data_IF_630244685015
#
_entry.id   IF_630244685015
#
_cell.length_a   1.000
_cell.length_b   1.000
_cell.length_c   1.000
_cell.angle_alpha   90.00
_cell.angle_beta   90.00
_cell.angle_gamma   90.00
#
_symmetry.space_group_name_H-M   'P 1'
#
loop_
_entity.id
_entity.type
_entity.pdbx_description
1 polymer ?
#
# COMPACT_ATOMS: atom_id res chain seq x y z
N UNK A 1 -14.90 -30.84 -42.43
CA UNK A 1 -14.47 -31.22 -41.38
C UNK A 1 -13.02 -29.93 -41.08
N UNK A 2 -13.96 -28.76 -40.73
CA UNK A 2 -13.24 -27.61 -40.40
C UNK A 2 -13.52 -27.10 -38.77
N UNK A 3 -12.62 -27.05 -38.13
CA UNK A 3 -12.80 -25.95 -37.21
C UNK A 3 -12.81 -26.69 -35.79
N UNK A 4 -11.45 -27.77 -35.29
CA UNK A 4 -11.33 -28.22 -33.96
C UNK A 4 -10.08 -27.39 -33.60
N UNK A 5 -9.17 -27.15 -34.69
CA UNK A 5 -8.07 -26.15 -33.85
C UNK A 5 -8.18 -24.92 -33.19
N UNK A 6 -9.41 -24.12 -33.40
CA UNK A 6 -9.93 -22.70 -32.77
C UNK A 6 -10.35 -23.21 -31.46
N UNK A 7 -10.88 -24.08 -31.26
CA UNK A 7 -11.15 -24.69 -29.82
C UNK A 7 -10.34 -24.92 -29.61
N UNK A 8 -9.24 -25.93 -29.74
CA UNK A 8 -7.99 -26.23 -28.93
C UNK A 8 -6.71 -24.77 -28.40
N UNK A 9 -7.23 -23.76 -29.63
CA UNK A 9 -6.15 -22.42 -28.77
C UNK A 9 -7.31 -21.57 -28.19
N UNK A 10 -8.44 -22.09 -28.03
CA UNK A 10 -9.22 -21.38 -27.46
C UNK A 10 -9.01 -21.96 -25.54
N UNK A 11 -8.91 -23.00 -25.48
CA UNK A 11 -8.66 -24.03 -24.51
C UNK A 11 -6.99 -23.47 -23.61
N UNK A 12 -6.25 -23.44 -24.56
CA UNK A 12 -5.18 -23.36 -24.17
C UNK A 12 -4.69 -21.58 -23.68
N UNK A 13 -5.49 -21.11 -24.07
CA UNK A 13 -5.34 -19.01 -23.56
C UNK A 13 -6.47 -19.42 -22.06
N UNK A 14 -7.15 -20.15 -21.77
CA UNK A 14 -7.72 -20.18 -20.50
C UNK A 14 -7.21 -20.46 -19.55
N UNK A 15 -6.22 -21.40 -20.19
CA UNK A 15 -5.28 -22.50 -18.70
C UNK A 15 -4.24 -21.68 -18.89
N UNK A 16 -3.83 -20.48 -19.50
CA UNK A 16 -2.61 -19.85 -19.47
C UNK A 16 -2.96 -18.74 -18.19
N UNK A 17 -4.11 -18.45 -18.46
CA UNK A 17 -4.58 -16.78 -17.54
C UNK A 17 -4.70 -17.59 -16.09
N UNK A 18 -5.18 -18.40 -15.92
CA UNK A 18 -5.52 -19.35 -14.41
C UNK A 18 -3.84 -19.76 -14.11
N UNK A 19 -2.65 -19.54 -14.38
CA UNK A 19 -1.57 -20.23 -13.23
C UNK A 19 -1.73 -19.06 -12.29
N UNK A 20 -1.41 -19.33 -10.85
CA UNK A 20 -1.08 -18.44 -10.14
C UNK A 20 0.26 -18.27 -10.25
N UNK A 21 0.22 -16.83 -10.80
CA UNK A 21 1.91 -16.18 -10.43
C UNK A 21 2.26 -16.02 -9.33
N UNK A 22 3.61 -17.28 -9.08
CA UNK A 22 4.30 -17.34 -7.77
C UNK A 22 4.38 -15.91 -7.55
N UNK A 23 3.88 -15.35 -6.38
CA UNK A 23 4.13 -13.95 -5.82
C UNK A 23 5.74 -14.52 -5.07
N UNK A 24 6.69 -14.06 -5.46
CA UNK A 24 8.11 -14.29 -5.07
C UNK A 24 8.74 -13.46 -3.67
N UNK A 25 8.22 -14.34 -2.80
CA UNK A 25 8.34 -13.71 -1.73
C UNK A 25 9.58 -13.27 -0.97
N UNK A 26 10.70 -12.99 -1.81
CA UNK A 26 11.77 -12.37 -0.99
C UNK A 26 12.13 -10.74 -1.29
N UNK A 27 11.42 -10.38 -1.43
CA UNK A 27 10.96 -8.79 -1.42
C UNK A 27 10.78 -8.02 0.27
N UNK A 28 9.79 -8.47 0.54
CA UNK A 28 9.05 -8.07 1.60
C UNK A 28 9.99 -6.85 3.18
N UNK A 29 10.67 -7.88 3.36
CA UNK A 29 11.27 -7.64 4.21
C UNK A 29 12.27 -5.95 4.20
N UNK A 30 12.78 -6.40 2.75
CA UNK A 30 13.57 -4.53 2.47
C UNK A 30 12.50 -3.42 3.16
N UNK A 31 11.28 -3.66 2.37
CA UNK A 31 10.28 -2.54 2.40
C UNK A 31 10.02 -2.28 4.10
N UNK A 32 9.90 -3.35 4.97
CA UNK A 32 9.08 -3.34 5.82
C UNK A 32 10.55 -2.67 7.10
N UNK A 33 11.99 -2.94 6.83
CA UNK A 33 12.83 -1.95 6.97
C UNK A 33 13.17 -1.09 6.87
N UNK A 34 12.93 -0.71 5.55
CA UNK A 34 12.60 1.06 4.99
C UNK A 34 11.42 1.71 5.40
N UNK A 35 10.22 0.83 5.68
CA UNK A 35 9.11 1.94 6.58
C UNK A 35 9.20 2.05 7.94
N UNK A 36 9.85 1.08 8.75
CA UNK A 36 10.70 1.55 9.90
C UNK A 36 11.15 2.57 10.58
N UNK A 37 11.78 2.58 9.33
CA UNK A 37 13.23 4.17 8.76
C UNK A 37 12.43 5.26 8.92
N UNK A 38 11.12 5.29 7.95
CA UNK A 38 10.49 6.80 8.23
C UNK A 38 9.70 6.83 9.16
N UNK A 39 9.01 5.22 9.77
CA UNK A 39 8.52 5.75 11.29
C UNK A 39 9.19 6.20 12.66
N UNK A 40 10.37 6.10 11.99
CA UNK A 40 11.37 6.47 13.11
C UNK A 40 11.42 8.02 12.88
N UNK A 41 11.36 8.59 11.33
CA UNK A 41 11.44 9.97 11.31
C UNK A 41 10.27 10.62 11.06
N UNK A 42 9.42 10.09 11.86
CA UNK A 42 8.09 10.44 11.37
C UNK A 42 6.95 10.73 10.06
N UNK A 43 7.54 9.86 9.29
CA UNK A 43 7.15 10.30 7.52
C UNK A 43 6.16 9.23 7.79
N UNK A 44 5.01 9.22 8.47
CA UNK A 44 4.02 8.24 8.36
C UNK A 44 3.47 7.74 7.03
N UNK A 45 2.96 8.60 6.26
CA UNK A 45 3.28 8.70 4.87
C UNK A 45 3.48 7.21 4.04
N UNK A 46 5.10 7.95 3.60
CA UNK A 46 6.26 7.07 3.49
C UNK A 46 6.32 5.52 4.09
N UNK A 47 6.48 5.52 5.17
CA UNK A 47 6.27 4.20 6.71
C UNK A 47 5.15 3.89 5.73
N UNK A 48 4.08 4.17 5.67
CA UNK A 48 2.85 2.91 5.41
C UNK A 48 2.87 2.89 3.74
N UNK A 49 3.48 3.76 2.85
CA UNK A 49 3.72 2.85 1.23
C UNK A 49 4.60 1.87 1.51
N UNK A 50 5.54 1.89 2.26
CA UNK A 50 6.66 0.64 2.17
C UNK A 50 6.18 -0.22 2.94
N UNK A 51 5.37 -0.27 4.02
CA UNK A 51 4.46 -1.33 4.43
C UNK A 51 3.76 -1.91 3.78
N UNK A 52 2.84 -1.13 3.02
CA UNK A 52 2.28 -1.69 1.46
C UNK A 52 2.70 -2.36 0.95
N UNK A 53 4.12 -1.77 0.67
CA UNK A 53 4.95 -2.75 -0.48
C UNK A 53 5.62 -4.52 0.00
N UNK A 54 5.37 -4.41 1.69
CA UNK A 54 6.22 -5.70 2.25
C UNK A 54 4.38 -6.31 1.90
N UNK A 55 3.83 -6.11 2.51
CA UNK A 55 2.18 -6.47 2.13
C UNK A 55 2.10 -7.33 1.30
N UNK A 56 1.93 -6.52 -0.04
CA UNK A 56 2.30 -6.92 -1.48
C UNK A 56 3.14 -8.54 -1.73
N UNK A 57 3.96 -8.25 -0.94
CA UNK A 57 4.99 -9.77 -1.09
C UNK A 57 4.88 -10.62 0.01
N UNK A 58 4.06 -10.54 0.87
CA UNK A 58 3.78 -11.41 2.09
C UNK A 58 2.38 -10.76 2.96
N UNK A 59 1.01 -10.86 2.42
CA UNK A 59 0.11 -10.34 3.22
C UNK A 59 -0.39 -10.98 4.38
N UNK A 60 0.00 -12.32 4.00
CA UNK A 60 0.10 -13.50 5.67
C UNK A 60 0.99 -13.21 6.65
N UNK A 61 1.29 -11.92 6.15
CA UNK A 61 2.86 -11.54 7.88
C UNK A 61 1.68 -10.62 8.56
N UNK A 62 1.72 -10.95 9.84
CA UNK A 62 0.69 -10.03 10.72
C UNK A 62 1.65 -9.06 11.14
N UNK A 63 3.00 -9.19 11.06
CA UNK A 63 3.87 -7.80 11.54
C UNK A 63 3.68 -6.68 10.25
N UNK A 64 3.88 -7.10 9.45
CA UNK A 64 3.49 -6.04 8.17
C UNK A 64 2.31 -5.64 8.01
N UNK A 65 1.08 -6.29 8.55
CA UNK A 65 -0.53 -5.67 8.73
C UNK A 65 -0.68 -4.43 9.81
N UNK A 66 -0.05 -5.34 10.75
CA UNK A 66 0.06 -4.17 11.93
C UNK A 66 0.95 -2.97 11.81
N UNK A 67 1.93 -3.33 11.10
CA UNK A 67 2.80 -2.00 11.17
C UNK A 67 2.15 -1.41 9.93
N UNK A 68 1.81 -1.55 8.65
CA UNK A 68 0.54 -0.60 7.87
C UNK A 68 -0.50 0.03 8.78
N UNK A 69 -1.08 -0.57 9.39
CA UNK A 69 -2.29 0.16 9.77
C UNK A 69 -2.17 0.79 10.73
N UNK A 70 -0.95 0.89 11.64
CA UNK A 70 -0.49 1.31 12.63
C UNK A 70 0.03 3.40 12.09
N UNK A 71 1.03 2.99 11.03
CA UNK A 71 1.77 4.05 9.91
C UNK A 71 0.53 4.67 9.44
N UNK A 72 -0.84 3.96 8.83
CA UNK A 72 -1.91 5.24 8.01
C UNK A 72 -2.97 5.67 9.14
N UNK A 73 -3.16 5.41 10.37
CA UNK A 73 -3.42 5.39 10.97
C UNK A 73 -2.66 7.09 11.84
N UNK A 74 -1.79 7.12 11.89
CA UNK A 74 -0.86 8.40 12.02
C UNK A 74 -0.43 9.33 11.54
N UNK A 75 -0.10 8.88 9.80
CA UNK A 75 -0.38 9.87 8.71
C UNK A 75 -2.37 10.39 9.08
N UNK A 76 -2.70 9.64 9.20
CA UNK A 76 -4.60 10.66 8.90
C UNK A 76 -4.49 11.31 9.88
N UNK A 77 -3.96 10.82 11.18
CA UNK A 77 -4.03 11.66 13.03
C UNK A 77 -3.42 13.00 12.14
N UNK A 78 -1.89 13.19 11.62
CA UNK A 78 -1.14 14.32 10.98
C UNK A 78 -1.66 14.62 10.31
N UNK A 79 -2.34 14.32 8.93
CA UNK A 79 -3.18 15.45 8.28
C UNK A 79 -4.27 16.14 8.63
N UNK A 80 -5.12 15.10 10.13
CA UNK A 80 -6.39 16.07 10.25
C UNK A 80 -6.36 17.15 11.36
N UNK A 81 -4.58 17.15 11.84
CA UNK A 81 -3.63 18.03 12.75
C UNK A 81 -3.53 19.34 11.99
N UNK A 82 -2.64 18.95 11.00
CA UNK A 82 -2.65 20.01 9.89
C UNK A 82 -3.64 20.64 9.08
N UNK A 83 -4.59 19.92 8.85
CA UNK A 83 -6.23 20.86 8.73
C UNK A 83 -7.05 21.75 9.84
N UNK A 84 -6.58 21.43 10.64
CA UNK A 84 -7.24 22.29 12.27
C UNK A 84 -6.24 23.52 12.06
N UNK A 85 -4.78 23.30 11.92
CA UNK A 85 -4.16 24.54 12.21
C UNK A 85 -4.47 25.51 11.32
N UNK A 86 -4.20 24.64 10.04
CA UNK A 86 -4.91 25.90 8.86
C UNK A 86 -6.05 26.69 8.92
N UNK A 87 -7.15 25.76 9.45
CA UNK A 87 -8.15 26.51 9.67
C UNK A 87 -8.53 27.80 10.79
N UNK A 88 -7.72 27.25 12.06
CA UNK A 88 -7.38 28.08 12.39
C UNK A 88 -6.36 29.27 12.61
N UNK A 89 -5.85 29.28 11.56
CA UNK A 89 -5.18 30.36 11.31
C UNK A 89 -5.81 31.23 10.36
N UNK A 90 -6.72 30.40 9.36
CA UNK A 90 -7.60 31.59 8.60
C UNK A 90 -8.49 32.06 9.31
N UNK A 91 -9.04 31.86 10.36
CA UNK A 91 -9.74 32.17 11.26
C UNK A 91 -9.07 33.81 11.79
N UNK A 92 -7.87 33.26 12.42
CA UNK A 92 -7.38 34.65 12.89
C UNK A 92 -6.96 35.81 11.95
N UNK A 93 -6.64 35.29 10.77
CA UNK A 93 -6.78 36.21 9.66
C UNK A 93 -7.88 37.34 9.21
N UNK A 94 -8.73 36.52 9.14
CA UNK A 94 -10.34 37.22 9.19
C UNK A 94 -10.86 38.06 10.44
N UNK A 95 -10.67 37.74 11.62
CA UNK A 95 -10.65 37.89 12.32
C UNK A 95 -9.70 39.78 12.77
N UNK A 96 -8.88 40.14 12.10
CA UNK A 96 -8.11 41.25 11.72
C UNK A 96 -8.16 41.91 11.11
N UNK A 97 -9.39 41.85 10.08
CA UNK A 97 -9.67 42.58 8.96
C UNK A 97 -11.37 42.95 9.18
#
# INVERSE_FOLDING_TARGET
MRSNKRALLAVLIIWGLASPVPAWAGGGKKHFKQGRLFEAENKFDRAAEEYMAALGKDPDNLEYQIAYRRAATQASVMLVRQGRELLEQGQYEEAYN
#
